data_IF_136117393474
#
_entry.id   IF_136117393474
#
_cell.length_a   1.000
_cell.length_b   1.000
_cell.length_c   1.000
_cell.angle_alpha   90.00
_cell.angle_beta   90.00
_cell.angle_gamma   90.00
#
_symmetry.space_group_name_H-M   'P 1'
#
loop_
_entity.id
_entity.type
_entity.pdbx_description
1 polymer ?
#
# COMPACT_ATOMS: atom_id res chain seq x y z
N UNK A 1 20.06 -7.74 -13.53
CA UNK A 1 19.72 -8.01 -12.33
C UNK A 1 18.53 -8.58 -12.13
N UNK A 2 18.42 -9.33 -10.80
CA UNK A 2 17.29 -10.10 -10.55
C UNK A 2 16.34 -9.31 -9.80
N UNK A 3 14.77 -9.42 -9.91
CA UNK A 3 14.11 -8.49 -8.84
C UNK A 3 13.98 -8.58 -7.86
N UNK A 4 13.71 -7.56 -6.76
CA UNK A 4 14.29 -7.32 -5.60
C UNK A 4 12.45 -7.88 -4.85
N UNK A 5 12.88 -8.98 -3.89
CA UNK A 5 11.82 -9.14 -3.16
C UNK A 5 11.60 -8.47 -2.00
N UNK A 6 12.91 -8.15 -1.47
CA UNK A 6 13.19 -7.42 0.12
C UNK A 6 14.01 -6.66 -0.37
N UNK A 7 14.02 -4.92 0.00
CA UNK A 7 14.91 -4.11 0.34
C UNK A 7 14.66 -3.55 1.42
N UNK A 8 15.95 -2.94 1.83
CA UNK A 8 15.52 -1.74 3.18
C UNK A 8 15.28 -0.34 3.09
N UNK A 9 14.95 0.46 3.42
CA UNK A 9 14.93 2.03 3.68
C UNK A 9 14.92 2.49 4.58
N UNK A 10 16.00 3.03 5.45
CA UNK A 10 16.32 4.01 6.82
C UNK A 10 16.44 2.24 7.61
N UNK A 11 15.43 2.10 8.47
CA UNK A 11 15.39 1.12 9.46
C UNK A 11 14.07 0.19 9.21
N UNK A 12 13.62 0.32 8.10
CA UNK A 12 12.28 -0.72 8.11
C UNK A 12 12.84 -1.79 6.50
N UNK A 13 11.95 -2.58 6.61
CA UNK A 13 12.04 -4.11 5.79
C UNK A 13 11.02 -3.42 4.86
N UNK A 14 11.07 -3.50 3.77
CA UNK A 14 9.96 -3.54 2.67
C UNK A 14 9.91 -4.79 1.96
N UNK A 15 8.48 -5.05 1.07
CA UNK A 15 8.29 -6.29 0.75
C UNK A 15 7.63 -6.33 -0.52
N UNK A 16 7.93 -6.10 -1.44
CA UNK A 16 7.85 -6.49 -3.16
C UNK A 16 7.14 -7.61 -3.10
N UNK A 17 5.70 -7.50 -2.90
CA UNK A 17 4.87 -9.20 -2.87
C UNK A 17 4.54 -9.53 -4.64
N UNK A 18 3.99 -7.97 -5.03
CA UNK A 18 2.90 -8.08 -6.76
C UNK A 18 3.45 -7.03 -7.36
N UNK A 19 3.36 -7.37 -8.84
CA UNK A 19 3.77 -6.32 -9.67
C UNK A 19 2.38 -5.78 -10.17
N UNK A 20 1.30 -6.65 -9.48
CA UNK A 20 -0.12 -6.29 -9.76
C UNK A 20 -0.37 -5.12 -9.40
N UNK A 21 -1.33 -3.91 -10.01
CA UNK A 21 -2.19 -3.41 -9.32
C UNK A 21 -3.49 -3.31 -9.35
N UNK A 22 -4.26 -2.03 -8.73
CA UNK A 22 -5.78 -2.09 -9.68
C UNK A 22 -5.76 -0.84 -10.22
N UNK A 23 -4.68 0.27 -10.22
CA UNK A 23 -4.72 1.26 -10.56
C UNK A 23 -3.57 1.24 -11.50
N UNK A 24 -3.64 2.52 -12.26
CA UNK A 24 -2.38 2.83 -13.28
C UNK A 24 -2.12 4.62 -13.03
N UNK A 25 -2.15 4.69 -11.92
CA UNK A 25 -1.66 6.26 -11.72
C UNK A 25 -0.75 7.24 -12.35
N UNK A 26 -0.48 7.99 -13.16
CA UNK A 26 -0.14 8.57 -13.76
C UNK A 26 1.44 9.26 -13.20
N UNK A 27 1.48 9.51 -11.92
CA UNK A 27 2.34 9.68 -11.19
C UNK A 27 3.48 8.44 -10.78
N UNK A 28 3.04 7.45 -10.62
CA UNK A 28 3.85 6.17 -10.29
C UNK A 28 4.94 5.98 -11.41
N UNK A 29 6.05 5.31 -10.40
CA UNK A 29 7.33 5.26 -11.41
C UNK A 29 7.55 4.03 -12.34
N UNK A 30 6.71 3.21 -11.69
CA UNK A 30 6.13 2.34 -13.04
C UNK A 30 5.34 2.34 -14.66
N UNK A 31 4.63 3.41 -14.48
CA UNK A 31 4.00 4.17 -15.75
C UNK A 31 4.80 4.67 -16.17
N UNK A 32 5.89 5.22 -15.79
CA UNK A 32 7.30 6.32 -16.04
C UNK A 32 8.12 5.73 -16.99
N UNK A 33 7.98 4.06 -16.79
CA UNK A 33 8.58 3.58 -17.16
C UNK A 33 10.21 3.35 -16.69
N UNK A 34 10.09 3.33 -14.60
CA UNK A 34 10.81 3.22 -14.38
C UNK A 34 10.91 2.01 -13.74
N UNK A 35 12.18 1.28 -13.72
CA UNK A 35 11.82 -0.30 -12.98
C UNK A 35 12.48 -0.19 -11.61
N UNK A 36 12.80 1.03 -11.11
CA UNK A 36 13.80 1.16 -10.06
C UNK A 36 13.38 1.82 -8.87
N UNK A 37 13.55 2.01 -7.60
CA UNK A 37 13.54 2.97 -6.38
C UNK A 37 14.64 2.76 -5.77
N UNK A 38 14.99 4.04 -5.35
CA UNK A 38 16.50 4.42 -4.83
C UNK A 38 17.43 3.11 -5.94
N UNK A 39 18.11 2.75 -5.10
CA UNK A 39 19.17 1.42 -5.92
C UNK A 39 18.24 0.28 -6.53
N UNK A 40 17.18 0.22 -6.01
CA UNK A 40 16.56 -1.41 -6.16
C UNK A 40 15.68 -1.53 -7.34
N UNK A 41 15.81 -2.73 -8.15
CA UNK A 41 15.00 -2.60 -9.11
C UNK A 41 13.89 -3.83 -8.38
N UNK A 42 12.58 -3.16 -8.87
CA UNK A 42 11.37 -3.76 -8.20
C UNK A 42 10.37 -4.60 -9.06
N UNK A 43 10.83 -4.83 -10.71
CA UNK A 43 9.88 -4.99 -11.66
C UNK A 43 10.08 -6.72 -11.64
N UNK A 44 9.01 -7.07 -11.11
CA UNK A 44 9.07 -8.75 -10.59
C UNK A 44 8.63 -9.39 -12.20
N UNK A 45 9.14 -10.82 -12.54
CA UNK A 45 8.74 -11.34 -13.34
C UNK A 45 7.95 -12.75 -13.31
N UNK A 46 7.45 -12.70 -12.06
CA UNK A 46 6.59 -13.34 -11.60
C UNK A 46 5.55 -13.25 -9.85
N UNK A 47 5.05 -13.87 -10.21
CA UNK A 47 4.09 -13.75 -8.59
C UNK A 47 5.06 -14.07 -7.15
N UNK A 48 5.24 -13.52 -6.52
CA UNK A 48 6.50 -14.25 -5.30
C UNK A 48 5.35 -15.07 -4.58
N UNK A 49 6.37 -16.23 -4.03
CA UNK A 49 5.63 -16.87 -2.69
C UNK A 49 5.85 -16.34 -1.45
N UNK A 50 5.32 -16.69 -0.04
CA UNK A 50 5.25 -16.58 0.64
C UNK A 50 6.37 -17.04 1.42
N UNK A 51 7.05 -18.44 0.88
CA UNK A 51 8.78 -19.31 1.10
C UNK A 51 9.75 -18.45 0.65
N UNK A 52 9.97 -17.73 -0.58
CA UNK A 52 10.68 -17.15 -1.05
C UNK A 52 10.68 -15.26 -0.41
N UNK A 53 10.13 -14.78 0.61
CA UNK A 53 9.66 -13.57 0.97
C UNK A 53 10.14 -13.92 2.09
N UNK A 54 10.01 -15.21 2.93
CA UNK A 54 9.90 -15.43 4.13
C UNK A 54 11.63 -15.81 4.46
N UNK A 55 12.56 -16.52 3.68
CA UNK A 55 13.80 -16.97 3.36
C UNK A 55 14.45 -15.32 4.05
N UNK A 56 14.19 -14.88 3.22
CA UNK A 56 14.80 -12.83 3.08
C UNK A 56 14.28 -12.09 4.02
N UNK A 57 13.71 -12.37 4.93
CA UNK A 57 13.14 -11.46 6.49
C UNK A 57 14.32 -10.83 6.96
N UNK A 58 15.31 -12.06 7.25
CA UNK A 58 16.41 -12.28 7.90
C UNK A 58 15.50 -12.09 9.68
N UNK A 59 16.18 -11.36 10.91
CA UNK A 59 16.25 -11.21 12.29
C UNK A 59 15.54 -9.98 12.61
N UNK A 60 13.86 -10.38 12.58
CA UNK A 60 12.85 -9.43 12.94
C UNK A 60 12.98 -7.93 13.78
N UNK A 61 13.66 -8.25 14.69
CA UNK A 61 13.94 -7.44 15.95
C UNK A 61 15.04 -6.10 15.20
N UNK A 62 16.02 -6.69 14.30
CA UNK A 62 16.74 -5.58 13.63
C UNK A 62 16.22 -4.59 12.72
N UNK A 63 14.78 -4.70 12.71
CA UNK A 63 14.02 -3.81 12.13
C UNK A 63 12.59 -2.75 12.72
N UNK A 64 12.82 -1.97 12.47
CA UNK A 64 11.27 -0.86 12.97
C UNK A 64 10.22 -1.31 12.52
N UNK A 65 9.74 -1.98 11.79
CA UNK A 65 8.96 -1.86 10.73
C UNK A 65 9.58 -3.00 9.64
N UNK A 66 8.48 -4.06 9.10
CA UNK A 66 8.06 -4.51 7.97
C UNK A 66 6.76 -3.87 6.77
N UNK A 67 7.62 -3.52 5.82
CA UNK A 67 6.47 -2.60 5.15
C UNK A 67 6.04 -3.73 3.44
N UNK A 68 4.86 -4.04 3.72
CA UNK A 68 3.69 -4.37 2.25
C UNK A 68 4.20 -2.90 1.16
N UNK A 69 5.03 -3.11 0.54
CA UNK A 69 4.88 -2.01 -0.60
C UNK A 69 6.06 -2.12 -1.73
N UNK A 70 5.80 -1.71 -2.97
CA UNK A 70 6.13 -2.16 -3.75
C UNK A 70 6.22 -1.60 -5.19
N UNK A 71 5.70 -2.24 -6.75
CA UNK A 71 5.50 -1.54 -7.83
C UNK A 71 3.65 -1.71 -7.63
N UNK A 72 3.41 -3.22 -7.07
CA UNK A 72 2.20 -3.04 -6.76
C UNK A 72 1.05 -2.65 -5.65
N UNK A 73 -0.13 -3.74 -5.83
CA UNK A 73 -1.12 -3.44 -4.59
C UNK A 73 -0.77 -4.98 -3.91
N UNK A 74 -0.27 -4.79 -3.06
CA UNK A 74 0.01 -5.94 -1.71
C UNK A 74 -1.59 -7.08 -1.73
N UNK A 75 -2.23 -6.44 -1.29
CA UNK A 75 -3.57 -7.23 -1.25
C UNK A 75 -3.80 -7.84 -2.46
N UNK A 76 -3.63 -7.65 -3.88
CA UNK A 76 -3.80 -8.57 -4.83
C UNK A 76 -3.00 -10.12 -4.62
N UNK A 77 -2.08 -10.18 -3.44
CA UNK A 77 -1.34 -11.19 -3.38
C UNK A 77 -1.96 -11.27 -1.94
N UNK A 78 -3.00 -11.41 -1.60
CA UNK A 78 -3.58 -11.74 0.08
C UNK A 78 -2.87 -12.62 0.83
N UNK A 79 -2.81 -14.09 -0.24
CA UNK A 79 -2.41 -14.95 0.88
C UNK A 79 -1.46 -15.14 1.21
N UNK A 80 -0.37 -14.80 0.43
CA UNK A 80 0.87 -14.26 0.66
C UNK A 80 1.42 -13.18 1.37
N UNK A 81 1.05 -12.61 1.89
CA UNK A 81 0.36 -11.44 2.27
C UNK A 81 0.01 -12.34 3.98
N UNK A 82 -0.82 -12.79 4.12
CA UNK A 82 -0.98 -12.89 5.30
C UNK A 82 -0.13 -14.05 5.62
N UNK A 83 0.57 -14.98 5.14
CA UNK A 83 1.40 -15.73 5.24
C UNK A 83 2.48 -15.42 5.82
N UNK A 84 2.98 -14.12 5.03
CA UNK A 84 4.48 -13.30 5.25
C UNK A 84 3.90 -12.36 6.35
N UNK A 85 2.92 -12.29 7.49
CA UNK A 85 2.42 -11.03 8.04
C UNK A 85 2.52 -11.85 9.12
N UNK A 86 1.75 -12.91 8.83
CA UNK A 86 1.46 -13.81 10.12
C UNK A 86 3.30 -14.33 10.81
N UNK A 87 4.09 -14.82 9.90
CA UNK A 87 5.49 -15.02 10.12
C UNK A 87 6.26 -13.96 11.19
N UNK A 88 5.86 -12.80 10.52
CA UNK A 88 6.67 -11.43 10.93
C UNK A 88 6.44 -11.60 12.57
N UNK A 89 5.02 -11.35 12.62
CA UNK A 89 4.28 -11.13 14.16
C UNK A 89 4.97 -12.34 15.15
N UNK A 90 4.57 -13.49 14.23
CA UNK A 90 5.22 -14.72 15.45
C UNK A 90 6.48 -14.47 15.79
N UNK A 91 7.58 -13.96 15.00
CA UNK A 91 8.61 -13.72 15.21
C UNK A 91 9.09 -12.50 16.41
N UNK A 92 8.08 -11.69 16.75
CA UNK A 92 7.74 -10.13 17.57
C UNK A 92 8.17 -9.49 16.60
N UNK A 93 8.41 -9.45 15.21
CA UNK A 93 8.23 -8.17 14.31
C UNK A 93 6.78 -7.06 14.55
N UNK A 94 6.89 -6.00 13.40
CA UNK A 94 6.15 -5.18 13.14
C UNK A 94 5.81 -4.97 12.18
N UNK A 95 4.31 -5.21 11.49
CA UNK A 95 4.32 -5.09 10.21
C UNK A 95 2.82 -4.15 9.66
N UNK A 96 3.05 -3.10 8.60
CA UNK A 96 2.80 -2.14 8.12
C UNK A 96 2.11 -2.68 6.44
N UNK A 97 0.40 -2.64 6.52
CA UNK A 97 0.76 -2.57 4.78
C UNK A 97 0.26 -1.02 4.21
N UNK A 98 1.13 -0.84 3.02
CA UNK A 98 0.66 0.75 2.03
C UNK A 98 -0.22 -0.59 1.02
N UNK A 99 -1.43 0.31 1.11
CA UNK A 99 -2.82 0.18 0.01
C UNK A 99 -3.33 0.79 -0.69
N UNK A 100 -3.68 0.98 -1.84
CA UNK A 100 -4.72 1.85 -2.90
C UNK A 100 -5.92 1.48 -2.06
N UNK A 101 -6.11 1.10 -1.29
CA UNK A 101 -7.47 0.71 -0.67
C UNK A 101 -8.88 0.17 -1.24
N UNK A 102 -8.13 -0.57 -2.51
CA UNK A 102 -8.93 -1.13 -2.97
C UNK A 102 -9.38 -3.16 -2.65
N UNK A 103 -8.71 -3.22 -2.07
CA UNK A 103 -8.82 -4.84 -1.57
C UNK A 103 -10.81 -5.58 -1.06
N UNK A 104 -11.05 -4.56 -0.71
CA UNK A 104 -12.51 -4.87 -0.56
C UNK A 104 -13.41 -5.20 -1.69
N UNK A 105 -13.05 -4.52 -2.73
CA UNK A 105 -13.64 -4.67 -3.68
C UNK A 105 -12.89 -5.32 -5.08
N UNK A 106 -11.76 -5.71 -4.89
CA UNK A 106 -11.37 -6.45 -5.49
C UNK A 106 -11.89 -7.78 -5.45
N UNK A 107 -12.06 -8.54 -3.98
CA UNK A 107 -11.86 -9.50 -3.08
C UNK A 107 -13.42 -9.62 -2.77
N UNK A 108 -14.41 -8.68 -3.23
CA UNK A 108 -15.89 -8.96 -3.54
C UNK A 108 -16.52 -9.22 -1.75
N UNK A 109 -15.58 -8.95 -1.08
CA UNK A 109 -15.31 -8.72 0.18
C UNK A 109 -14.82 -8.15 1.33
N UNK A 110 -15.37 -7.91 2.92
CA UNK A 110 -14.69 -7.53 3.53
C UNK A 110 -13.02 -8.00 3.99
N UNK A 111 -12.31 -7.85 3.82
CA UNK A 111 -10.67 -8.91 4.10
C UNK A 111 -10.28 -7.92 5.59
N UNK A 112 -10.60 -6.81 5.75
CA UNK A 112 -9.98 -6.18 6.81
C UNK A 112 -10.06 -7.23 8.08
N UNK A 113 -11.15 -7.64 8.81
CA UNK A 113 -10.88 -9.10 9.82
C UNK A 113 -9.74 -9.84 9.23
N UNK A 114 -9.61 -10.31 8.08
CA UNK A 114 -8.23 -11.20 8.30
C UNK A 114 -6.82 -10.45 8.14
N UNK A 115 -6.89 -9.46 7.96
CA UNK A 115 -5.49 -8.79 7.98
C UNK A 115 -5.18 -7.94 9.50
N UNK A 116 -6.25 -8.17 9.63
CA UNK A 116 -6.22 -6.91 11.35
C UNK A 116 -5.23 -8.04 12.45
N UNK A 117 -4.96 -9.31 12.79
CA UNK A 117 -4.81 -10.04 13.47
C UNK A 117 -3.02 -9.78 12.76
N UNK A 118 -2.99 -9.37 12.12
CA UNK A 118 -1.44 -9.73 11.35
C UNK A 118 -0.59 -8.61 11.03
N UNK A 119 -1.61 -7.32 10.89
CA UNK A 119 -1.19 -5.47 10.82
C UNK A 119 -1.13 -4.66 11.61
N UNK A 120 -0.22 -4.08 11.88
CA UNK A 120 0.20 -3.34 13.20
C UNK A 120 -0.32 -1.92 12.75
N UNK A 121 -0.44 -1.33 11.42
CA UNK A 121 -0.83 -0.16 10.49
C UNK A 121 -0.72 -0.46 9.21
N UNK A 122 -1.88 0.80 9.05
CA UNK A 122 -2.48 0.73 7.63
C UNK A 122 -1.97 1.78 7.21
N UNK A 123 -1.44 2.39 5.58
CA UNK A 123 -1.58 3.44 4.72
C UNK A 123 -2.00 3.61 3.93
N UNK A 124 -2.78 3.96 3.91
CA UNK A 124 -3.73 4.27 2.62
C UNK A 124 -3.45 5.16 1.36
N UNK A 125 -3.69 5.11 0.12
CA UNK A 125 -3.25 6.20 -0.73
C UNK A 125 -4.76 6.85 -1.68
N UNK A 126 -5.07 7.71 -0.65
CA UNK A 126 -6.29 8.30 -1.31
C UNK A 126 -5.89 9.22 -2.38
N UNK A 127 -4.77 9.97 -2.54
CA UNK A 127 -3.57 10.67 -3.49
C UNK A 127 -4.66 12.09 -3.83
N UNK A 128 -6.11 12.35 -3.93
CA UNK A 128 -6.94 13.61 -4.80
C UNK A 128 -8.46 13.35 -3.62
N UNK A 129 -8.86 14.36 -3.94
CA UNK A 129 -10.77 14.44 -2.95
C UNK A 129 -11.71 14.81 -3.75
N UNK A 130 -11.55 13.93 -5.20
CA UNK A 130 -12.96 13.74 -5.86
C UNK A 130 -12.72 12.84 -7.07
N UNK A 131 -13.94 11.87 -7.17
CA UNK A 131 -14.17 11.10 -8.36
C UNK A 131 -13.84 11.47 -9.63
N UNK A 132 -13.53 12.38 -10.35
CA UNK A 132 -13.07 13.17 -11.56
C UNK A 132 -11.83 12.90 -11.23
N UNK A 133 -10.94 13.83 -10.23
CA UNK A 133 -9.77 13.71 -9.91
C UNK A 133 -9.19 12.37 -9.71
N UNK A 134 -9.61 11.55 -9.13
CA UNK A 134 -9.34 10.16 -9.69
C UNK A 134 -9.12 9.36 -10.72
N UNK A 135 -9.84 9.39 -11.12
CA UNK A 135 -10.02 8.73 -12.43
C UNK A 135 -8.93 9.38 -13.69
N UNK A 136 -8.78 10.60 -13.51
CA UNK A 136 -7.45 11.28 -14.32
C UNK A 136 -6.65 11.31 -13.56
N UNK A 137 -6.25 10.98 -12.59
CA UNK A 137 -4.90 10.93 -11.53
C UNK A 137 -4.69 9.12 -11.47
N UNK A 138 -5.18 8.69 -10.79
CA UNK A 138 -5.00 7.33 -10.29
C UNK A 138 -5.65 6.00 -11.69
N UNK A 139 -6.35 6.82 -12.30
CA UNK A 139 -7.06 5.22 -13.37
C UNK A 139 -6.78 3.86 -13.07
N UNK A 140 -7.83 3.98 -12.36
CA UNK A 140 -8.63 2.61 -11.95
C UNK A 140 -8.83 1.59 -12.59
N UNK A 141 -8.64 0.37 -12.78
CA UNK A 141 -9.16 -0.89 -13.37
C UNK A 141 -10.30 -1.33 -13.06
N UNK A 142 -11.14 -1.07 -12.07
CA UNK A 142 -11.74 -1.22 -11.65
C UNK A 142 -13.22 -0.15 -11.39
N UNK A 143 -14.85 -0.31 -12.29
CA UNK A 143 -15.91 0.82 -11.96
C UNK A 143 -16.22 0.87 -10.46
N UNK A 144 -16.78 1.96 -10.30
CA UNK A 144 -16.76 2.24 -8.82
C UNK A 144 -15.30 1.93 -7.57
N UNK A 145 -14.32 2.47 -8.08
CA UNK A 145 -13.43 2.40 -7.12
C UNK A 145 -13.44 3.14 -6.28
N UNK A 146 -13.83 4.77 -6.68
CA UNK A 146 -13.92 5.88 -5.85
C UNK A 146 -14.93 5.46 -4.49
N UNK A 147 -15.64 5.35 -4.89
CA UNK A 147 -17.12 5.09 -3.60
C UNK A 147 -16.12 3.94 -2.99
N UNK A 148 -15.38 2.32 -3.30
CA UNK A 148 -15.21 1.52 -2.41
C UNK A 148 -13.70 1.71 -1.62
N UNK A 149 -12.90 2.85 -2.16
CA UNK A 149 -11.98 3.51 -1.49
C UNK A 149 -12.17 4.42 -0.63
N UNK A 150 -13.47 4.90 -0.59
CA UNK A 150 -13.99 5.97 0.87
C UNK A 150 -14.39 5.27 1.53
N UNK A 151 -15.03 3.65 1.35
CA UNK A 151 -16.14 3.00 1.79
C UNK A 151 -15.06 2.16 2.78
N UNK A 152 -13.62 1.67 2.30
CA UNK A 152 -12.50 1.22 3.03
C UNK A 152 -11.81 1.96 3.88
N UNK A 153 -11.79 3.07 3.21
CA UNK A 153 -11.10 4.17 4.88
C UNK A 153 -11.79 4.36 5.87
N UNK A 154 -13.22 4.60 5.57
CA UNK A 154 -14.31 4.42 6.74
C UNK A 154 -14.25 3.30 7.51
N UNK A 155 -14.29 1.94 6.97
CA UNK A 155 -13.97 1.04 7.71
C UNK A 155 -12.74 0.90 8.49
N UNK A 156 -11.66 0.71 7.58
CA UNK A 156 -10.35 0.44 8.27
C UNK A 156 -10.03 0.94 9.53
N UNK A 157 -10.37 1.56 10.53
CA UNK A 157 -10.27 2.28 11.56
C UNK A 157 -11.23 1.08 12.89
N UNK A 158 -12.23 0.78 12.46
CA UNK A 158 -12.68 -0.39 13.89
C UNK A 158 -11.72 -1.49 13.35
N UNK A 159 -10.87 -2.10 12.33
CA UNK A 159 -10.44 -3.11 12.59
C UNK A 159 -8.90 -3.10 13.10
N UNK A 160 -8.04 -1.85 12.57
CA UNK A 160 -6.78 -1.41 12.67
C UNK A 160 -6.55 0.12 13.58
N UNK A 161 -6.13 -0.18 14.70
CA UNK A 161 -6.14 0.88 15.35
C UNK A 161 -5.31 2.32 14.87
N UNK A 162 -4.57 1.83 13.78
CA UNK A 162 -3.07 3.01 13.38
C UNK A 162 -3.64 2.63 12.19
N UNK A 163 -4.37 4.27 11.12
CA UNK A 163 -5.12 3.80 10.53
C UNK A 163 -4.49 5.30 9.38
N UNK A 164 -3.45 5.19 9.00
CA UNK A 164 -2.95 6.63 7.99
C UNK A 164 -3.50 6.89 6.39
N UNK A 165 -4.05 7.33 5.87
CA UNK A 165 -4.59 8.44 4.91
C UNK A 165 -3.84 9.67 4.32
N UNK A 166 -3.02 9.19 3.01
CA UNK A 166 -2.21 10.07 2.44
C UNK A 166 -3.00 10.45 0.94
N UNK A 167 -2.97 11.87 0.58
CA UNK A 167 -2.83 12.26 -0.57
C UNK A 167 -1.44 12.93 -1.01
N UNK A 168 -1.13 13.35 -2.51
CA UNK A 168 -0.05 13.74 -2.98
C UNK A 168 -0.63 15.44 -3.70
N UNK A 169 0.38 16.26 -2.24
CA UNK A 169 0.96 17.65 -3.26
C UNK A 169 1.24 17.75 -4.34
N UNK A 170 0.99 18.75 -5.11
CA UNK A 170 1.95 18.82 -6.58
C UNK A 170 0.86 18.04 -7.89
N UNK A 171 -0.21 17.37 -7.84
CA UNK A 171 -0.79 16.66 -8.15
C UNK A 171 -1.80 18.47 -8.87
N UNK A 172 -2.27 18.30 -10.56
CA UNK A 172 -3.00 18.97 -11.23
C UNK A 172 -4.32 19.36 -10.57
N UNK A 173 -4.93 20.04 -9.93
CA UNK A 173 -6.42 20.38 -9.26
C UNK A 173 -6.64 19.93 -8.37
N UNK A 174 -5.63 18.91 -7.37
CA UNK A 174 -5.90 18.11 -5.95
C UNK A 174 -5.56 19.47 -5.05
N UNK A 175 -6.90 19.86 -4.35
CA UNK A 175 -6.79 20.32 -3.00
C UNK A 175 -6.46 19.27 -1.84
N UNK A 176 -5.85 19.72 -0.81
CA UNK A 176 -5.16 18.83 -0.24
C UNK A 176 -5.66 19.21 1.58
N UNK A 177 -6.42 20.12 1.48
CA UNK A 177 -7.26 20.49 2.47
C UNK A 177 -8.91 19.98 2.21
N UNK A 178 -9.41 19.82 1.24
CA UNK A 178 -10.48 18.45 1.07
C UNK A 178 -10.10 17.25 1.37
N UNK A 179 -8.70 16.84 0.91
CA UNK A 179 -8.66 15.67 0.89
C UNK A 179 -8.09 15.65 3.03
N UNK A 180 -7.65 16.65 3.13
CA UNK A 180 -7.55 16.13 4.81
C UNK A 180 -9.01 16.15 5.40
N UNK A 181 -9.95 16.62 4.74
CA UNK A 181 -11.52 16.69 5.60
C UNK A 181 -11.82 15.09 5.23
N UNK A 182 -11.82 14.71 4.02
CA UNK A 182 -12.32 13.34 3.91
C UNK A 182 -11.29 12.31 5.31
N UNK A 183 -10.06 12.50 5.33
CA UNK A 183 -9.64 11.70 6.20
C UNK A 183 -10.15 12.36 7.65
N UNK A 184 -10.23 13.11 8.33
CA UNK A 184 -10.75 13.65 9.48
C UNK A 184 -11.83 13.14 9.97
N UNK A 185 -13.20 13.16 8.74
CA UNK A 185 -14.43 12.57 8.61
C UNK A 185 -14.56 11.32 8.87
N UNK A 186 -13.13 10.21 8.41
CA UNK A 186 -13.25 9.18 9.15
C UNK A 186 -12.22 8.31 9.90
N UNK A 187 -12.22 9.25 10.83
CA UNK A 187 -11.37 9.37 11.83
C UNK A 187 -9.88 8.31 11.51
N UNK A 188 -9.62 8.73 10.55
CA UNK A 188 -8.13 8.18 9.92
C UNK A 188 -6.96 9.66 10.34
N UNK A 189 -6.11 8.73 10.38
CA UNK A 189 -4.10 10.24 10.71
C UNK A 189 -4.15 10.85 8.92
N UNK A 190 -4.16 12.05 8.55
CA UNK A 190 -3.90 12.59 7.27
C UNK A 190 -2.11 12.65 6.87
N UNK A 191 -1.88 12.01 6.17
CA UNK A 191 -0.73 12.33 5.70
C UNK A 191 0.11 12.88 4.48
N UNK A 192 0.28 13.95 4.15
CA UNK A 192 1.09 14.83 3.06
C UNK A 192 1.65 13.98 2.66
N UNK A 193 1.83 13.92 0.87
CA UNK A 193 3.33 13.15 0.66
C UNK A 193 3.43 14.49 -0.72
N UNK A 194 4.57 14.48 -0.99
CA UNK A 194 5.03 15.37 -2.30
C UNK A 194 5.00 14.50 -3.06
N UNK A 195 4.88 15.38 -4.78
CA UNK A 195 5.09 14.71 -5.50
C UNK A 195 6.17 14.66 -5.88
N UNK A 196 6.67 13.30 -7.06
CA UNK A 196 7.81 12.58 -7.32
C UNK A 196 9.25 12.21 -6.09
N UNK A 197 8.60 12.74 -4.57
CA UNK A 197 9.63 12.18 -3.61
C UNK A 197 8.51 10.58 -3.44
N UNK A 198 9.96 9.90 -3.46
CA UNK A 198 9.52 8.04 -3.20
C UNK A 198 10.36 7.85 -2.17
N UNK A 199 9.99 6.72 -1.08
CA UNK A 199 10.63 5.95 0.30
C UNK A 199 10.81 7.20 1.08
#
# INVERSE_FOLDING_TARGET
>A
MSATLVYDIRQSRYLNITGRCTLRCQFCPKQQGSKQVHQYQLALQHQPKAADVIALLGQVDHFDEYVFCGYGEPTLNLNTLIEVARTIKERGGKVRLNTDGLANHFHRRNVLPELAPWIDSLSISLNVHNETLYQQHCQPKLAGSWQALLTFIKLAPHYISKVQVSAINGLAGVDIEACRQIVANSGCEFKLRQLDIVG
#
